data_IF_430347283463
#
_entry.id   IF_430347283463
#
_cell.length_a   1.000
_cell.length_b   1.000
_cell.length_c   1.000
_cell.angle_alpha   90.00
_cell.angle_beta   90.00
_cell.angle_gamma   90.00
#
_symmetry.space_group_name_H-M   'P 1'
#
loop_
_entity.id
_entity.type
_entity.pdbx_description
1 polymer ?
#
# COMPACT_ATOMS: atom_id res chain seq x y z
N UNK A 1 -25.49 -18.78 2.22
CA UNK A 1 -24.07 -18.28 2.06
C UNK A 1 -23.36 -17.33 1.05
N UNK A 2 -23.28 -15.92 1.76
CA UNK A 2 -23.01 -14.86 0.48
C UNK A 2 -21.63 -15.49 0.21
N UNK A 3 -21.63 -15.22 -1.10
CA UNK A 3 -20.23 -15.10 -2.04
C UNK A 3 -19.75 -13.87 -1.62
N UNK A 4 -18.40 -13.40 -1.12
CA UNK A 4 -17.72 -12.78 -0.18
C UNK A 4 -17.02 -12.90 -1.81
N UNK A 5 -17.10 -10.97 -2.33
CA UNK A 5 -16.65 -10.85 -3.32
C UNK A 5 -15.09 -9.98 -3.88
N UNK A 6 -14.13 -10.72 -3.89
CA UNK A 6 -12.44 -10.36 -4.29
C UNK A 6 -12.23 -9.20 -4.85
N UNK A 7 -11.35 -8.41 -4.23
CA UNK A 7 -10.96 -6.64 -5.27
C UNK A 7 -10.85 -7.24 -6.85
N UNK A 8 -9.83 -9.01 -6.73
CA UNK A 8 -9.08 -9.36 -7.73
C UNK A 8 -10.15 -10.29 -8.76
N UNK A 9 -10.29 -9.64 -9.80
CA UNK A 9 -10.85 -10.42 -10.84
C UNK A 9 -10.15 -11.59 -11.52
N UNK A 10 -10.73 -12.48 -12.18
CA UNK A 10 -10.30 -13.59 -12.37
C UNK A 10 -9.61 -14.04 -13.76
N UNK A 11 -8.84 -12.73 -14.15
CA UNK A 11 -8.22 -12.38 -15.88
C UNK A 11 -6.64 -13.22 -15.75
N UNK A 12 -6.42 -14.13 -16.19
CA UNK A 12 -4.92 -14.65 -16.15
C UNK A 12 -4.19 -13.36 -17.02
N UNK A 13 -3.28 -12.78 -15.95
CA UNK A 13 -2.70 -11.86 -16.68
C UNK A 13 -0.67 -11.76 -17.38
N UNK A 14 -0.48 -11.13 -18.10
CA UNK A 14 1.00 -11.33 -18.72
C UNK A 14 1.88 -11.00 -17.23
N UNK A 15 2.55 -12.06 -17.25
CA UNK A 15 3.68 -12.45 -16.33
C UNK A 15 4.87 -11.09 -16.62
N UNK A 16 4.83 -10.06 -15.61
CA UNK A 16 6.08 -8.96 -15.09
C UNK A 16 6.22 -8.69 -14.28
N UNK A 17 7.73 -8.58 -13.52
CA UNK A 17 7.85 -8.28 -12.10
C UNK A 17 7.33 -7.48 -11.73
N UNK A 18 6.89 -6.42 -10.36
CA UNK A 18 6.57 -5.16 -10.14
C UNK A 18 7.81 -4.42 -10.38
N UNK A 19 7.91 -3.03 -10.87
CA UNK A 19 8.37 -2.01 -11.25
C UNK A 19 9.11 -1.61 -10.65
N UNK A 20 8.89 -2.01 -9.14
CA UNK A 20 9.54 -1.13 -8.16
C UNK A 20 10.68 -1.81 -7.37
N UNK A 21 11.17 -1.51 -6.21
CA UNK A 21 11.72 -2.39 -5.37
C UNK A 21 10.83 -2.96 -4.19
N UNK A 22 10.85 -4.14 -3.63
CA UNK A 22 10.14 -4.19 -2.27
C UNK A 22 11.15 -4.78 -1.09
N UNK A 23 11.50 -3.82 -0.22
CA UNK A 23 12.01 -3.93 0.68
C UNK A 23 11.55 -4.60 2.30
N UNK A 24 11.75 -5.72 2.96
CA UNK A 24 11.21 -6.13 3.71
C UNK A 24 12.23 -6.50 5.02
N UNK A 25 11.52 -5.05 5.91
CA UNK A 25 12.77 -4.85 7.01
C UNK A 25 12.21 -5.86 8.28
N UNK A 26 12.74 -6.01 9.05
CA UNK A 26 12.60 -6.82 10.86
C UNK A 26 12.58 -5.10 11.46
N UNK A 27 11.67 -5.21 12.48
CA UNK A 27 11.24 -4.57 13.60
C UNK A 27 12.08 -3.49 13.89
N UNK A 28 13.31 -3.37 14.41
CA UNK A 28 13.81 -2.47 14.50
C UNK A 28 14.83 -1.92 13.87
N UNK A 29 15.17 -2.40 12.28
CA UNK A 29 15.61 -1.72 11.25
C UNK A 29 14.75 -1.24 10.56
N UNK A 30 13.38 -1.37 10.58
CA UNK A 30 12.50 -0.95 10.35
C UNK A 30 11.46 0.38 10.46
N UNK A 31 12.18 0.49 12.22
CA UNK A 31 11.82 1.70 12.65
C UNK A 31 12.73 2.73 12.10
N UNK A 32 14.24 2.56 12.68
CA UNK A 32 15.43 3.11 11.85
C UNK A 32 15.21 3.64 10.81
N UNK A 33 14.97 2.90 9.30
CA UNK A 33 14.50 3.28 8.28
C UNK A 33 13.30 4.26 8.15
N UNK A 34 12.23 4.02 8.90
CA UNK A 34 11.45 5.05 8.71
C UNK A 34 11.38 6.49 9.26
N UNK A 35 12.37 6.56 10.01
CA UNK A 35 12.81 7.62 10.80
C UNK A 35 14.02 8.49 10.41
N UNK A 36 14.72 7.70 9.49
CA UNK A 36 15.83 8.29 7.98
C UNK A 36 14.83 8.79 6.86
N UNK A 37 13.56 8.69 6.77
CA UNK A 37 12.87 9.32 5.47
C UNK A 37 12.53 10.35 5.96
N UNK A 38 13.39 11.07 4.63
CA UNK A 38 12.50 12.86 4.28
C UNK A 38 10.80 13.10 4.81
N UNK A 39 10.33 14.11 5.15
CA UNK A 39 9.27 14.24 4.27
C UNK A 39 9.05 14.07 3.28
N UNK A 40 7.94 13.92 3.00
CA UNK A 40 7.58 14.06 1.63
C UNK A 40 7.66 12.91 0.61
N UNK A 41 8.57 12.05 1.26
CA UNK A 41 9.03 10.62 -0.01
C UNK A 41 8.49 9.52 1.12
N UNK A 42 7.60 9.79 1.97
CA UNK A 42 7.10 8.29 3.14
C UNK A 42 5.51 8.65 2.59
N UNK A 43 4.65 7.24 2.43
CA UNK A 43 3.21 7.43 2.55
C UNK A 43 3.32 6.01 3.40
N UNK A 44 2.68 6.42 4.71
CA UNK A 44 2.14 5.11 5.60
C UNK A 44 0.14 4.57 5.04
N UNK A 45 0.34 3.53 4.33
CA UNK A 45 -1.29 3.04 4.05
C UNK A 45 -1.30 1.76 5.45
N UNK A 46 -2.74 2.00 5.59
CA UNK A 46 -3.20 0.76 6.53
C UNK A 46 -4.86 0.73 6.14
N UNK A 47 -4.81 -0.41 6.83
CA UNK A 47 -6.82 -1.27 6.32
C UNK A 47 -7.45 -1.21 7.42
N UNK A 48 -8.82 -0.86 7.01
CA UNK A 48 -9.54 -0.76 8.36
C UNK A 48 -10.41 -1.46 8.50
N UNK A 49 -11.52 -1.98 9.19
CA UNK A 49 -12.70 -2.30 8.97
C UNK A 49 -13.41 -2.42 10.43
N UNK A 50 -14.56 -1.94 10.30
CA UNK A 50 -16.11 -1.50 11.47
C UNK A 50 -16.44 -2.46 11.28
N UNK A 51 -16.86 -2.25 12.82
CA UNK A 51 -18.32 -3.66 13.30
C UNK A 51 -19.08 -4.35 12.29
N UNK A 52 -19.53 -2.93 11.62
CA UNK A 52 -21.36 -3.27 10.48
C UNK A 52 -20.80 -4.02 9.26
N UNK A 53 -19.48 -4.38 9.44
CA UNK A 53 -18.46 -5.31 8.24
C UNK A 53 -18.35 -4.60 6.54
N UNK A 54 -18.13 -3.04 7.42
CA UNK A 54 -17.60 -1.94 6.02
C UNK A 54 -15.99 -2.46 6.13
N UNK A 55 -15.59 -2.49 5.06
CA UNK A 55 -13.92 -1.80 5.19
C UNK A 55 -13.28 -0.52 3.94
N UNK A 56 -12.27 -0.49 4.15
CA UNK A 56 -11.61 0.87 3.94
C UNK A 56 -10.19 1.05 3.99
N UNK A 57 -9.37 1.70 3.29
CA UNK A 57 -8.09 1.92 3.41
C UNK A 57 -8.18 3.41 4.07
N UNK A 58 -6.85 3.64 4.65
CA UNK A 58 -6.15 5.10 5.43
C UNK A 58 -5.14 5.07 4.71
N UNK A 59 -4.77 6.69 4.35
CA UNK A 59 -3.30 7.11 3.90
C UNK A 59 -3.11 7.95 4.56
N UNK A 60 -1.74 8.04 5.17
CA UNK A 60 -1.09 8.97 5.98
C UNK A 60 0.53 9.57 5.08
N UNK A 61 0.75 11.12 4.95
CA UNK A 61 1.49 11.44 4.86
C UNK A 61 2.17 12.86 5.06
N UNK A 62 3.09 13.13 4.69
CA UNK A 62 4.22 14.37 5.28
C UNK A 62 4.24 15.74 4.51
N UNK A 63 3.40 16.54 4.00
CA UNK A 63 3.65 17.87 3.13
C UNK A 63 5.09 18.67 4.15
N UNK A 64 5.63 19.66 3.51
CA UNK A 64 6.17 20.85 4.51
C UNK A 64 5.69 21.28 5.86
N UNK A 65 5.95 21.07 6.35
CA UNK A 65 5.26 21.30 7.53
C UNK A 65 3.87 21.13 8.13
N UNK A 66 3.17 19.80 7.78
CA UNK A 66 2.40 19.23 7.95
C UNK A 66 1.63 17.98 7.70
N UNK A 67 0.97 17.24 8.16
CA UNK A 67 0.41 16.01 8.22
C UNK A 67 -0.94 15.90 7.25
N UNK A 68 -0.81 14.89 6.30
CA UNK A 68 -1.98 14.97 5.50
C UNK A 68 -3.09 12.91 5.74
N UNK A 69 -3.95 13.32 5.79
CA UNK A 69 -4.58 11.43 5.81
C UNK A 69 -5.45 12.27 4.85
N UNK A 70 -5.94 10.69 4.58
CA UNK A 70 -7.01 10.88 3.12
C UNK A 70 -7.88 9.14 3.63
N UNK A 71 -9.12 8.52 4.00
CA UNK A 71 -9.71 7.65 3.56
C UNK A 71 -10.90 7.28 2.45
N UNK A 72 -10.28 6.06 2.25
CA UNK A 72 -10.64 5.54 1.27
C UNK A 72 -11.97 3.95 1.37
N UNK A 73 -13.42 4.43 1.73
CA UNK A 73 -14.41 3.49 1.79
C UNK A 73 -14.75 2.38 0.43
N UNK A 74 -14.30 1.05 0.64
CA UNK A 74 -14.41 0.41 0.04
C UNK A 74 -15.87 -0.70 -0.02
N UNK A 75 -16.45 -0.46 1.37
CA UNK A 75 -17.99 -0.83 1.93
C UNK A 75 -17.93 -2.77 2.49
N UNK A 76 -19.13 -2.85 2.31
CA UNK A 76 -19.46 -4.29 2.80
C UNK A 76 -19.21 -5.55 1.66
N UNK A 77 -18.73 -6.52 1.91
CA UNK A 77 -18.22 -8.12 1.29
C UNK A 77 -17.31 -7.73 0.84
N UNK A 78 -16.31 -7.20 1.31
CA UNK A 78 -15.10 -7.13 1.03
C UNK A 78 -14.31 -7.69 2.30
N UNK A 79 -12.90 -8.30 1.89
CA UNK A 79 -12.00 -8.75 3.21
C UNK A 79 -11.03 -7.48 3.73
N UNK A 80 -10.52 -7.63 4.94
CA UNK A 80 -9.48 -6.29 5.14
C UNK A 80 -8.25 -6.90 4.35
N UNK A 81 -7.62 -8.08 3.76
CA UNK A 81 -6.98 -8.12 2.65
C UNK A 81 -7.05 -6.85 0.94
N UNK A 82 -8.29 -7.08 1.01
CA UNK A 82 -8.79 -6.33 -0.25
C UNK A 82 -8.89 -4.64 -0.18
N UNK A 83 -8.71 -4.15 1.34
CA UNK A 83 -8.51 -3.00 2.09
C UNK A 83 -7.05 -2.47 1.76
N UNK A 84 -6.41 -3.25 2.29
CA UNK A 84 -4.61 -3.28 2.16
C UNK A 84 -4.08 -3.17 0.25
N UNK A 85 -5.02 -4.20 -0.07
CA UNK A 85 -4.47 -3.74 -1.69
C UNK A 85 -5.00 -2.34 -2.45
N UNK A 86 -6.35 -2.17 -1.93
CA UNK A 86 -6.85 -0.62 -2.16
C UNK A 86 -5.53 0.45 -1.92
N UNK A 87 -5.13 0.36 -0.02
CA UNK A 87 -4.42 1.37 -0.18
C UNK A 87 -3.18 1.61 -0.71
N UNK A 88 -2.62 0.75 -1.03
CA UNK A 88 -1.07 0.70 -1.93
C UNK A 88 -1.74 1.35 -3.28
N UNK A 89 -2.37 0.47 -3.94
CA UNK A 89 -2.67 0.92 -5.11
C UNK A 89 -3.11 2.76 -4.94
N UNK A 90 -4.24 3.00 -3.81
CA UNK A 90 -4.43 4.71 -3.37
C UNK A 90 -2.96 5.55 -3.43
N UNK A 91 -2.43 4.40 -2.82
CA UNK A 91 -0.77 5.45 -2.48
C UNK A 91 0.07 5.76 -3.34
N UNK A 92 0.44 4.34 -4.59
CA UNK A 92 0.90 4.71 -5.79
C UNK A 92 0.17 5.96 -6.49
N UNK A 93 -1.25 5.88 -6.63
CA UNK A 93 -1.61 6.97 -7.37
C UNK A 93 -1.39 8.48 -6.89
N UNK A 94 -1.36 8.55 -5.22
CA UNK A 94 -0.93 9.64 -4.78
C UNK A 94 0.64 10.24 -5.26
N UNK A 95 1.12 9.18 -4.98
CA UNK A 95 2.85 9.62 -5.46
C UNK A 95 3.14 10.31 -6.56
N UNK A 96 2.16 9.34 -7.69
CA UNK A 96 2.16 9.60 -9.23
C UNK A 96 1.61 11.16 -9.21
N UNK A 97 0.35 11.45 -8.61
CA UNK A 97 -0.01 12.92 -8.65
C UNK A 97 0.95 13.73 -7.88
N UNK A 98 1.27 13.75 -6.80
CA UNK A 98 2.41 14.23 -6.38
C UNK A 98 3.66 14.85 -7.09
N UNK A 99 3.81 14.29 -8.63
CA UNK A 99 4.70 14.74 -9.47
C UNK A 99 6.38 15.03 -9.37
N UNK A 100 7.02 14.41 -7.69
CA UNK A 100 8.11 14.28 -7.52
C UNK A 100 8.93 13.31 -8.01
N UNK A 101 10.29 13.49 -8.90
CA UNK A 101 11.07 12.33 -9.66
C UNK A 101 11.51 11.76 -8.59
N UNK A 102 11.42 11.82 -7.31
CA UNK A 102 12.67 10.99 -6.34
C UNK A 102 11.52 9.83 -5.58
N UNK A 103 12.26 9.17 -5.79
CA UNK A 103 11.62 7.52 -4.95
C UNK A 103 10.66 7.53 -4.07
N UNK A 104 9.28 7.12 -3.94
CA UNK A 104 8.76 7.44 -2.89
C UNK A 104 8.47 6.72 -2.26
N UNK A 105 8.41 6.00 -1.16
CA UNK A 105 8.53 5.09 0.00
C UNK A 105 7.18 4.57 0.68
N UNK A 106 6.24 3.60 0.28
CA UNK A 106 4.99 3.23 0.40
C UNK A 106 5.28 2.15 1.99
N UNK A 107 4.99 2.57 3.02
CA UNK A 107 5.34 1.83 4.37
C UNK A 107 3.70 1.26 4.69
N UNK A 108 3.70 -0.09 4.55
CA UNK A 108 2.76 -1.37 5.04
C UNK A 108 3.16 -2.19 6.03
N UNK A 109 1.91 -2.59 7.11
CA UNK A 109 2.44 -3.78 8.12
C UNK A 109 1.76 -5.17 7.85
N UNK A 110 1.41 -4.71 6.72
CA UNK A 110 0.53 -6.11 6.18
C UNK A 110 0.89 -7.19 5.52
N UNK A 111 1.89 -8.37 6.10
CA UNK A 111 2.95 -9.08 5.62
C UNK A 111 1.43 -9.88 4.08
N UNK A 112 0.74 -10.38 4.57
CA UNK A 112 0.00 -10.67 3.17
C UNK A 112 -0.04 -10.24 2.04
N UNK A 113 -0.19 -8.74 2.32
CA UNK A 113 -0.17 -7.42 1.19
C UNK A 113 0.73 -8.01 0.75
N UNK A 114 2.29 -7.50 0.97
CA UNK A 114 3.37 -7.65 1.14
C UNK A 114 3.97 -9.15 0.26
N UNK A 115 3.40 -9.99 0.66
CA UNK A 115 3.29 -11.44 -0.17
C UNK A 115 2.80 -11.53 -1.39
N UNK A 116 2.18 -11.00 -1.11
CA UNK A 116 1.20 -10.47 -2.88
C UNK A 116 1.87 -9.73 -3.69
N UNK A 117 2.38 -8.60 -3.02
CA UNK A 117 3.06 -7.74 -3.95
C UNK A 117 4.72 -8.27 -4.91
N UNK A 118 4.79 -9.34 -3.63
CA UNK A 118 6.15 -10.11 -4.27
C UNK A 118 5.56 -11.39 -5.08
N UNK A 119 4.23 -11.92 -4.57
CA UNK A 119 3.79 -13.34 -5.90
C UNK A 119 3.19 -12.61 -6.32
N UNK A 120 3.81 -12.16 -7.62
CA UNK A 120 3.73 -11.65 -8.96
C UNK A 120 1.83 -12.25 -9.90
N UNK A 121 0.68 -11.64 -9.71
CA UNK A 121 -0.23 -12.02 -10.10
C UNK A 121 -0.46 -10.24 -10.84
N UNK A 122 0.15 -9.40 -11.41
CA UNK A 122 -0.13 -8.04 -12.44
C UNK A 122 -0.36 -6.53 -11.90
N UNK A 123 0.55 -5.63 -12.17
CA UNK A 123 -0.58 -4.64 -13.14
C UNK A 123 0.92 -4.13 -14.15
N UNK A 124 0.24 -3.12 -14.98
CA UNK A 124 1.34 -2.82 -16.21
C UNK A 124 1.79 -1.71 -15.47
N UNK A 125 3.42 -0.94 -15.86
CA UNK A 125 3.88 -0.19 -15.67
C UNK A 125 3.45 1.58 -15.50
N UNK A 126 3.82 1.89 -14.51
CA UNK A 126 4.18 3.38 -14.31
C UNK A 126 5.56 3.07 -13.79
N UNK A 127 6.29 4.83 -13.39
CA UNK A 127 7.36 5.06 -13.48
C UNK A 127 7.95 4.07 -11.83
N UNK A 128 9.43 4.08 -12.12
CA UNK A 128 9.62 3.25 -10.84
C UNK A 128 9.91 3.91 -9.24
N UNK A 129 8.93 3.12 -8.35
CA UNK A 129 8.81 3.08 -7.17
C UNK A 129 9.69 2.53 -6.26
N UNK A 130 10.16 2.98 -5.20
CA UNK A 130 10.69 2.10 -4.04
C UNK A 130 9.60 1.90 -2.53
N UNK A 131 8.97 0.29 -3.06
CA UNK A 131 8.20 -0.05 -1.87
C UNK A 131 8.86 -0.04 -0.84
N UNK A 132 9.76 0.70 0.67
CA UNK A 132 10.16 0.09 1.43
C UNK A 132 8.66 -0.74 2.30
N UNK A 133 9.20 -1.72 2.66
CA UNK A 133 7.84 -2.14 3.65
C UNK A 133 8.56 -2.33 5.09
N UNK A 134 7.81 -1.58 5.70
CA UNK A 134 8.15 -1.70 7.34
C UNK A 134 7.32 -2.45 8.62
N UNK A 135 7.76 -3.69 9.05
CA UNK A 135 6.96 -4.58 9.65
C UNK A 135 7.65 -4.39 11.29
N UNK A 136 6.99 -3.81 12.02
CA UNK A 136 7.35 -3.35 13.43
C UNK A 136 7.49 -4.37 14.45
N UNK A 137 7.00 -5.49 13.99
CA UNK A 137 6.53 -6.60 14.59
C UNK A 137 8.40 -7.48 14.86
#
# INVERSE_FOLDING_TARGET
MAKVQGFESTTQPTSSQFPGQIEVLPGPEALAAVQSLSPGLAIWSDRSRLENGRCGAGLAWQEPGSWKTQGFPLGKGYEVFDAELLGVVQALQLADKMGDQRPVTILLDSQAAIARLQHTQSGTRPRDYTLKVVNPL
#
